data_IF_808158318230
#
_entry.id   IF_808158318230
#
_cell.length_a   1.000
_cell.length_b   1.000
_cell.length_c   1.000
_cell.angle_alpha   90.00
_cell.angle_beta   90.00
_cell.angle_gamma   90.00
#
_symmetry.space_group_name_H-M   'P 1'
#
loop_
_entity.id
_entity.type
_entity.pdbx_description
1 polymer ?
#
# COMPACT_ATOMS: atom_id res chain seq x y z
N UNK A 1 13.26 26.29 -3.02
CA UNK A 1 11.67 26.68 -2.00
C UNK A 1 11.33 28.18 -1.85
N UNK A 2 12.88 29.00 -1.31
CA UNK A 2 13.22 30.42 -1.23
C UNK A 2 13.49 30.92 -2.47
N UNK A 3 13.72 30.74 -3.39
CA UNK A 3 13.86 31.42 -4.25
C UNK A 3 13.28 32.84 -4.56
N UNK A 4 13.70 33.79 -5.15
CA UNK A 4 12.82 35.21 -5.24
C UNK A 4 12.13 34.79 -5.92
N UNK A 5 11.94 34.08 -7.35
CA UNK A 5 11.35 34.09 -8.09
C UNK A 5 10.44 33.03 -8.27
N UNK A 6 10.00 32.39 -7.27
CA UNK A 6 8.96 31.28 -6.66
C UNK A 6 7.79 32.09 -6.54
N UNK A 7 6.72 31.95 -7.23
CA UNK A 7 5.54 32.76 -6.59
C UNK A 7 4.79 31.74 -5.71
N UNK A 8 4.25 30.44 -6.34
CA UNK A 8 3.50 29.17 -5.59
C UNK A 8 4.51 28.16 -5.77
N UNK A 9 4.33 27.14 -4.40
CA UNK A 9 4.89 26.28 -4.54
C UNK A 9 3.86 25.06 -4.69
N UNK A 10 3.76 23.94 -5.59
CA UNK A 10 2.52 22.64 -5.59
C UNK A 10 3.38 21.68 -4.30
N UNK A 11 3.50 21.02 -3.56
CA UNK A 11 4.13 19.80 -2.94
C UNK A 11 3.21 18.65 -2.73
N UNK A 12 3.69 17.53 -3.29
CA UNK A 12 3.11 16.23 -3.18
C UNK A 12 4.37 15.00 -2.88
N UNK A 13 3.78 14.70 -1.73
CA UNK A 13 4.89 14.27 -1.14
C UNK A 13 4.72 13.54 0.52
N UNK A 14 6.39 13.16 1.22
CA UNK A 14 6.02 13.10 2.42
C UNK A 14 6.12 14.07 3.38
N UNK A 15 5.81 14.25 4.81
CA UNK A 15 5.93 14.70 5.51
C UNK A 15 6.38 15.84 5.67
N UNK A 16 8.06 15.47 5.43
CA UNK A 16 9.35 16.39 5.10
C UNK A 16 9.07 17.58 4.23
N UNK A 17 8.72 17.21 3.34
CA UNK A 17 8.43 17.91 1.89
C UNK A 17 7.67 18.89 2.25
N UNK A 18 6.05 18.62 2.65
CA UNK A 18 5.36 19.47 2.93
C UNK A 18 5.56 20.66 4.24
N UNK A 19 5.90 19.77 5.06
CA UNK A 19 6.80 20.69 5.73
C UNK A 19 7.82 22.19 5.55
N UNK A 20 8.72 21.72 4.89
CA UNK A 20 9.46 22.79 4.23
C UNK A 20 8.89 23.64 3.40
N UNK A 21 7.73 22.71 2.48
CA UNK A 21 7.04 24.41 1.56
C UNK A 21 6.49 25.18 2.53
N UNK A 22 5.82 24.51 3.04
CA UNK A 22 4.58 25.47 4.63
C UNK A 22 6.07 26.60 5.22
N UNK A 23 7.19 26.26 5.46
CA UNK A 23 8.31 27.02 5.93
C UNK A 23 9.17 27.69 5.65
N UNK A 24 8.69 27.63 4.08
CA UNK A 24 9.88 28.58 2.89
C UNK A 24 8.86 29.86 3.07
N UNK A 25 8.24 30.62 3.42
CA UNK A 25 8.30 31.89 3.55
C UNK A 25 7.17 32.01 1.93
N UNK A 26 6.71 31.17 1.95
CA UNK A 26 5.73 31.36 -0.14
C UNK A 26 4.63 30.64 0.23
N UNK A 27 3.45 31.19 -0.74
CA UNK A 27 2.34 30.73 -0.91
C UNK A 27 2.64 29.25 -1.60
N UNK A 28 2.01 28.29 -0.47
CA UNK A 28 2.63 27.27 -0.84
C UNK A 28 1.29 25.74 -0.16
N UNK A 29 0.89 24.90 -1.43
CA UNK A 29 -0.35 23.91 -1.05
C UNK A 29 0.56 22.47 -1.00
N UNK A 30 0.69 22.02 0.03
CA UNK A 30 1.04 20.71 0.04
C UNK A 30 0.14 19.52 0.32
N UNK A 31 0.34 18.33 -0.01
CA UNK A 31 -0.26 17.07 0.42
C UNK A 31 0.56 16.41 0.62
N UNK A 32 -0.08 15.37 1.99
CA UNK A 32 1.18 14.49 2.21
C UNK A 32 1.05 13.16 2.58
N UNK A 33 1.14 12.31 3.02
CA UNK A 33 0.71 11.12 2.93
C UNK A 33 -1.01 10.64 2.81
N UNK A 34 -1.53 9.81 1.98
CA UNK A 34 -2.47 9.38 2.15
C UNK A 34 -2.74 8.14 3.03
N UNK A 35 -4.29 7.97 3.06
CA UNK A 35 -4.33 6.44 3.45
C UNK A 35 -5.57 5.94 2.62
N UNK A 36 -5.66 4.83 1.67
CA UNK A 36 -6.62 4.65 0.70
C UNK A 36 -7.01 3.16 1.32
N UNK A 37 -8.26 2.66 1.64
CA UNK A 37 -9.21 1.94 2.29
C UNK A 37 -10.27 1.44 1.02
N UNK A 38 -10.31 0.59 0.77
CA UNK A 38 -11.41 0.02 -0.59
C UNK A 38 -12.56 -0.53 0.36
N UNK A 39 -13.57 -0.59 0.35
CA UNK A 39 -14.93 -1.13 1.29
C UNK A 39 -15.36 -2.06 -0.41
N UNK A 40 -15.22 -3.17 -0.01
CA UNK A 40 -16.19 -4.48 -0.99
C UNK A 40 -17.43 -4.30 -0.63
N UNK A 41 -18.61 -3.41 -1.04
CA UNK A 41 -20.12 -3.86 -0.75
C UNK A 41 -20.57 -4.86 -1.39
N UNK A 42 -21.71 -5.90 -0.60
CA UNK A 42 -22.33 -7.39 -0.60
C UNK A 42 -22.70 -7.02 -2.51
N UNK A 43 -23.46 -5.85 -2.87
CA UNK A 43 -24.07 -5.84 -4.20
C UNK A 43 -23.16 -5.77 -4.95
N UNK A 44 -21.79 -5.47 -5.29
CA UNK A 44 -20.80 -5.48 -5.88
C UNK A 44 -20.36 -6.99 -6.98
N UNK A 45 -19.70 -6.03 -7.87
CA UNK A 45 -19.32 -7.29 -8.99
C UNK A 45 -17.49 -7.65 -8.22
N UNK A 46 -17.69 -8.63 -7.38
CA UNK A 46 -16.53 -9.04 -6.87
C UNK A 46 -15.39 -9.30 -8.16
N UNK A 47 -15.61 -9.57 -9.37
CA UNK A 47 -14.42 -10.13 -10.16
C UNK A 47 -13.88 -8.45 -10.45
N UNK A 48 -14.75 -7.89 -11.07
CA UNK A 48 -14.28 -6.40 -11.11
C UNK A 48 -13.62 -5.81 -9.97
N UNK A 49 -14.43 -5.36 -8.71
CA UNK A 49 -13.94 -4.80 -8.22
C UNK A 49 -12.14 -5.36 -7.34
N UNK A 50 -12.17 -6.60 -7.90
CA UNK A 50 -10.83 -7.21 -7.42
C UNK A 50 -9.93 -6.74 -8.36
N UNK A 51 -10.29 -7.00 -9.52
CA UNK A 51 -9.72 -6.73 -10.85
C UNK A 51 -9.35 -5.24 -10.58
N UNK A 52 -9.81 -4.08 -10.30
CA UNK A 52 -9.80 -2.95 -10.39
C UNK A 52 -8.67 -2.46 -9.48
N UNK A 53 -8.98 -3.13 -7.84
CA UNK A 53 -7.67 -3.12 -7.07
C UNK A 53 -6.87 -3.21 -7.35
N UNK A 54 -6.52 -4.51 -8.05
CA UNK A 54 -5.02 -5.44 -8.41
C UNK A 54 -4.47 -4.33 -9.72
N UNK A 55 -5.41 -3.61 -10.30
CA UNK A 55 -4.74 -2.57 -11.14
C UNK A 55 -4.18 -1.33 -10.49
N UNK A 56 -4.56 -0.80 -9.71
CA UNK A 56 -4.72 0.02 -9.15
C UNK A 56 -3.33 0.22 -7.92
N UNK A 57 -3.04 -1.00 -7.13
CA UNK A 57 -2.52 -1.14 -6.38
C UNK A 57 -1.39 -1.51 -6.77
N UNK A 58 -1.38 -2.84 -7.65
CA UNK A 58 -0.01 -2.56 -8.30
C UNK A 58 0.58 -2.17 -9.50
N UNK A 59 0.04 -1.46 -9.90
CA UNK A 59 0.53 -0.22 -10.65
C UNK A 59 1.80 0.58 -10.38
N UNK A 60 2.82 0.09 -10.69
CA UNK A 60 4.21 0.79 -10.61
C UNK A 60 4.99 0.34 -9.10
N UNK A 61 4.50 -1.16 -8.90
CA UNK A 61 4.54 -1.97 -7.61
C UNK A 61 4.05 -1.20 -5.93
N UNK A 62 2.83 -0.32 -6.72
CA UNK A 62 2.52 0.35 -4.97
C UNK A 62 3.07 1.43 -4.69
N UNK A 63 4.11 2.36 -5.91
CA UNK A 63 4.46 3.50 -5.61
C UNK A 63 3.69 4.71 -5.65
N UNK A 64 2.97 4.42 -6.13
CA UNK A 64 1.68 5.84 -5.94
C UNK A 64 0.88 6.12 -4.75
N UNK A 65 0.67 7.00 -4.58
CA UNK A 65 -0.30 7.36 -3.12
C UNK A 65 -0.99 6.92 -3.45
N UNK A 66 -2.06 7.19 -4.41
CA UNK A 66 -3.26 6.45 -4.75
C UNK A 66 -3.83 5.23 -4.52
N UNK A 67 -2.37 4.43 -4.58
CA UNK A 67 -2.34 2.76 -4.58
C UNK A 67 -3.36 2.62 -3.37
N UNK A 68 -4.35 1.69 -3.47
CA UNK A 68 -5.14 0.70 -2.48
C UNK A 68 -4.45 -0.18 -1.77
N UNK A 69 -4.43 0.48 -0.23
CA UNK A 69 -3.68 -0.10 1.00
C UNK A 69 -4.06 -1.16 1.69
N UNK A 70 -5.71 -1.39 1.87
CA UNK A 70 -6.47 -2.12 2.94
C UNK A 70 -7.84 -2.47 2.04
N UNK A 71 -8.33 -3.47 2.24
CA UNK A 71 -9.52 -3.90 1.65
C UNK A 71 -10.56 -4.41 2.88
N UNK A 72 -11.62 -3.55 2.81
CA UNK A 72 -12.91 -4.20 4.10
C UNK A 72 -13.60 -4.22 3.35
N UNK A 73 -14.21 -5.77 3.48
CA UNK A 73 -15.07 -6.46 3.15
C UNK A 73 -16.25 -6.88 3.79
N UNK A 74 -17.62 -6.83 3.15
CA UNK A 74 -18.65 -7.32 3.40
C UNK A 74 -18.53 -9.05 3.82
N UNK A 75 -19.06 -9.16 5.13
CA UNK A 75 -18.80 -10.77 5.78
C UNK A 75 -19.14 -11.59 4.68
N UNK A 76 -20.99 -11.48 3.93
CA UNK A 76 -21.31 -12.24 3.59
C UNK A 76 -20.46 -12.43 2.17
N UNK A 77 -19.88 -11.59 1.55
CA UNK A 77 -19.10 -12.32 0.29
C UNK A 77 -17.26 -12.37 0.27
N UNK A 78 -16.88 -12.26 1.60
CA UNK A 78 -15.59 -12.09 2.12
C UNK A 78 -14.69 -13.30 1.60
N UNK A 79 -15.22 -14.62 1.38
CA UNK A 79 -15.04 -16.08 0.87
C UNK A 79 -14.67 -15.70 -0.75
N UNK A 80 -15.72 -15.26 -1.48
CA UNK A 80 -15.65 -15.10 -3.13
C UNK A 80 -14.34 -13.60 -3.32
N UNK A 81 -14.61 -12.76 -2.82
CA UNK A 81 -12.97 -11.84 -2.76
C UNK A 81 -11.70 -12.21 -2.58
N UNK A 82 -12.01 -13.52 -1.56
CA UNK A 82 -10.63 -13.95 -1.56
C UNK A 82 -10.08 -15.05 -2.72
N UNK A 83 -11.49 -15.75 -2.95
CA UNK A 83 -10.77 -16.29 -4.12
C UNK A 83 -10.57 -15.64 -5.46
N UNK A 84 -11.66 -14.42 -5.75
CA UNK A 84 -11.04 -13.57 -6.54
C UNK A 84 -9.76 -13.05 -6.37
N UNK A 85 -9.45 -12.72 -5.76
CA UNK A 85 -7.63 -12.16 -5.41
C UNK A 85 -6.40 -12.99 -5.54
N UNK A 86 -6.87 -14.75 -5.02
CA UNK A 86 -6.07 -15.35 -5.33
C UNK A 86 -6.07 -15.78 -6.94
N UNK A 87 -7.72 -16.10 -7.30
CA UNK A 87 -7.77 -16.05 -9.32
C UNK A 87 -6.60 -15.17 -9.80
N UNK A 88 -6.53 -13.96 -9.75
CA UNK A 88 -6.28 -12.80 -10.04
C UNK A 88 -4.43 -12.29 -9.72
N UNK A 89 -3.97 -13.35 -9.11
CA UNK A 89 -2.36 -13.18 -8.94
C UNK A 89 -2.12 -12.62 -7.60
N UNK A 90 -3.43 -12.44 -6.38
CA UNK A 90 -2.85 -12.38 -5.07
C UNK A 90 -2.40 -13.08 -4.22
N UNK A 91 -1.38 -13.30 -3.45
CA UNK A 91 -0.89 -14.47 -2.49
C UNK A 91 -1.43 -14.30 -1.39
N UNK A 92 -2.10 -14.75 -0.50
CA UNK A 92 -2.63 -14.63 0.60
C UNK A 92 -1.10 -14.99 1.53
N UNK A 93 -0.72 -14.65 2.26
CA UNK A 93 0.29 -14.92 3.39
C UNK A 93 -0.34 -15.74 4.41
N UNK A 94 0.34 -16.69 5.30
CA UNK A 94 -0.17 -17.37 6.44
C UNK A 94 0.39 -16.64 7.91
N UNK A 95 0.47 -16.82 8.75
CA UNK A 95 0.38 -16.00 10.18
C UNK A 95 2.44 -15.83 10.11
N UNK A 96 3.27 -17.10 9.77
CA UNK A 96 4.53 -17.37 10.01
C UNK A 96 5.10 -16.05 8.38
N UNK A 97 4.35 -16.36 7.70
CA UNK A 97 4.87 -15.38 6.41
C UNK A 97 4.73 -14.49 6.84
N UNK A 98 3.76 -13.50 7.18
CA UNK A 98 3.56 -12.15 7.91
C UNK A 98 4.20 -11.88 8.40
N UNK A 99 4.55 -12.29 9.12
CA UNK A 99 5.78 -12.21 10.61
C UNK A 99 7.07 -11.87 9.82
N UNK A 100 7.31 -12.80 8.92
CA UNK A 100 8.83 -12.67 8.24
C UNK A 100 8.65 -11.27 6.85
N UNK A 101 7.51 -11.09 6.61
CA UNK A 101 7.20 -10.03 5.43
C UNK A 101 7.24 -8.62 6.28
N UNK A 102 6.72 -8.68 7.73
CA UNK A 102 6.70 -7.42 8.29
C UNK A 102 8.01 -6.67 9.14
N UNK A 103 8.77 -7.71 9.19
CA UNK A 103 10.49 -8.04 9.26
C UNK A 103 10.79 -6.84 8.77
N UNK A 104 10.47 -7.32 7.03
CA UNK A 104 11.75 -6.72 6.51
C UNK A 104 10.50 -5.40 5.61
N UNK A 105 9.43 -5.24 5.69
CA UNK A 105 8.33 -3.57 5.56
C UNK A 105 9.16 -3.26 6.25
N UNK A 106 9.01 -3.09 7.92
CA UNK A 106 9.25 -1.99 9.00
C UNK A 106 10.57 -1.66 8.78
N UNK A 107 10.92 -0.63 9.58
CA UNK A 107 12.10 -0.59 10.27
C UNK A 107 11.81 -0.56 11.54
N UNK A 108 12.94 -0.88 12.42
CA UNK A 108 13.17 -0.55 13.96
C UNK A 108 12.09 0.54 14.33
N UNK A 109 11.58 1.75 14.60
CA UNK A 109 11.37 2.54 14.58
C UNK A 109 9.94 2.56 14.22
N UNK A 110 9.18 1.39 12.89
CA UNK A 110 8.03 1.18 12.92
C UNK A 110 7.35 1.39 11.83
N UNK A 111 8.55 2.41 10.51
CA UNK A 111 8.42 3.07 9.52
C UNK A 111 8.16 2.48 8.53
N UNK A 112 8.07 2.87 7.44
CA UNK A 112 8.14 1.77 5.81
C UNK A 112 9.65 1.86 5.67
N UNK A 113 10.15 0.46 5.38
CA UNK A 113 11.54 0.46 4.95
C UNK A 113 11.73 1.11 3.49
N UNK A 114 12.87 2.20 3.55
CA UNK A 114 12.60 2.69 1.88
C UNK A 114 13.22 1.91 0.96
N UNK A 115 14.03 1.08 1.20
CA UNK A 115 14.74 -0.26 0.76
C UNK A 115 13.91 -0.80 0.01
N UNK A 116 12.33 -1.46 -0.12
CA UNK A 116 11.75 -2.12 -0.54
C UNK A 116 10.55 -1.45 -1.23
N UNK A 117 10.35 -0.21 -1.48
CA UNK A 117 9.96 0.86 -2.16
C UNK A 117 9.99 0.39 -3.40
N UNK A 118 8.36 0.29 -4.19
CA UNK A 118 8.73 -0.17 -5.64
C UNK A 118 9.31 -1.30 -6.00
N UNK A 119 9.22 -2.33 -4.92
CA UNK A 119 9.89 -3.98 -5.40
C UNK A 119 8.87 -4.53 -5.54
N UNK A 120 9.10 -5.52 -6.58
CA UNK A 120 7.84 -6.75 -6.74
C UNK A 120 7.39 -7.83 -5.51
N UNK A 121 6.24 -8.14 -5.77
CA UNK A 121 5.82 -9.29 -4.37
C UNK A 121 6.98 -10.12 -4.54
N UNK A 122 7.29 -10.83 -6.15
CA UNK A 122 8.60 -11.76 -5.87
C UNK A 122 9.78 -11.42 -5.38
N UNK A 123 10.15 -10.11 -5.57
CA UNK A 123 11.31 -9.73 -4.23
C UNK A 123 11.39 -9.75 -3.50
N UNK A 124 10.18 -9.11 -2.46
CA UNK A 124 9.75 -9.56 -1.08
C UNK A 124 9.86 -10.23 -1.05
N UNK A 125 9.21 -11.36 -1.27
CA UNK A 125 9.11 -12.94 -1.03
C UNK A 125 10.63 -13.26 -0.75
N UNK A 126 11.11 -13.14 -1.67
CA UNK A 126 12.65 -13.86 -1.78
C UNK A 126 13.04 -13.46 -0.59
N UNK A 127 13.05 -11.90 -0.68
CA UNK A 127 13.90 -11.30 0.79
C UNK A 127 13.78 -11.52 1.86
N UNK A 128 12.05 -12.24 2.51
CA UNK A 128 11.60 -12.88 3.59
C UNK A 128 11.94 -14.06 3.60
N UNK A 129 11.98 -14.77 2.43
CA UNK A 129 12.56 -16.15 2.58
C UNK A 129 11.20 -17.16 2.41
N UNK A 130 10.42 -16.90 2.15
CA UNK A 130 9.07 -17.21 1.79
C UNK A 130 8.80 -17.97 0.21
N UNK A 131 8.08 -18.65 0.29
CA UNK A 131 7.64 -19.24 -1.24
C UNK A 131 6.19 -18.75 -1.82
N UNK A 132 6.39 -18.21 -2.95
CA UNK A 132 5.09 -17.98 -3.77
C UNK A 132 4.92 -18.43 -5.07
N UNK A 133 3.33 -18.28 -5.49
CA UNK A 133 3.64 -18.98 -6.96
C UNK A 133 4.02 -17.47 -7.91
N UNK A 134 4.61 -18.16 -9.16
CA UNK A 134 5.42 -17.41 -10.25
C UNK A 134 3.87 -16.43 -10.32
N UNK A 135 3.99 -15.41 -11.06
CA UNK A 135 3.01 -14.80 -11.18
C UNK A 135 2.44 -13.83 -10.22
N UNK A 136 2.78 -13.91 -8.70
CA UNK A 136 2.49 -13.55 -7.71
C UNK A 136 2.25 -11.35 -8.19
N UNK A 137 1.16 -11.27 -7.99
CA UNK A 137 1.27 -9.59 -7.97
C UNK A 137 1.38 -8.61 -6.55
N UNK A 138 0.92 -9.17 -5.72
CA UNK A 138 0.60 -8.94 -4.61
C UNK A 138 0.84 -9.72 -3.53
N UNK A 139 1.08 -9.26 -2.45
CA UNK A 139 1.04 -10.21 -1.45
C UNK A 139 -0.28 -9.57 -0.27
N UNK A 140 -0.80 -10.37 0.29
CA UNK A 140 -2.14 -9.89 1.35
C UNK A 140 -1.90 -10.55 2.60
N UNK A 141 -2.56 -9.71 3.61
CA UNK A 141 -2.00 -10.47 4.81
C UNK A 141 -3.45 -10.08 5.45
N UNK A 142 -4.06 -11.11 6.81
CA UNK A 142 -5.31 -10.50 7.28
C UNK A 142 -5.02 -9.93 8.42
N UNK A 143 -5.00 -8.80 8.77
CA UNK A 143 -5.14 -8.26 9.71
C UNK A 143 -6.10 -8.34 10.92
N UNK A 144 -5.47 -8.45 12.33
CA UNK A 144 -6.89 -8.45 13.11
C UNK A 144 -7.12 -7.00 13.94
N UNK A 145 -6.56 -5.88 13.52
CA UNK A 145 -6.74 -4.49 13.69
C UNK A 145 -6.31 -3.99 12.52
N UNK A 146 -6.54 -2.22 12.75
CA UNK A 146 -5.70 -1.21 12.39
C UNK A 146 -4.74 -0.32 13.60
N UNK A 147 -3.93 0.86 13.19
CA UNK A 147 -3.40 1.38 14.08
C UNK A 147 -1.81 1.47 14.80
N UNK A 148 -1.54 1.68 15.42
CA UNK A 148 0.28 1.93 15.91
C UNK A 148 0.43 0.45 16.10
N UNK A 149 -0.05 -1.15 16.38
CA UNK A 149 0.48 -2.27 17.28
C UNK A 149 0.01 -3.11 15.91
N UNK A 150 0.01 -2.62 14.71
CA UNK A 150 -0.74 -3.29 13.60
C UNK A 150 0.56 -3.21 12.59
N UNK A 151 1.05 -4.30 11.71
CA UNK A 151 1.69 -3.79 10.53
C UNK A 151 1.29 -3.33 9.58
#
# INVERSE_FOLDING_TARGET
MKHKKTAVILATGGIGLVRAAYSSGKPAFGVGLGNVPVFIEKSENVEKAVSDILTGTCFDNGTICASEQSVVVDASIANAVREQFKTQGGHFLNQTEAEKVAEILLTPQRTLNPKIVGKSAEYIANLAGISIPSGTRCLLADCGGVGRDFP
#
